data_IF_151388092716
#
_entry.id   IF_151388092716
#
_cell.length_a   1.000
_cell.length_b   1.000
_cell.length_c   1.000
_cell.angle_alpha   90.00
_cell.angle_beta   90.00
_cell.angle_gamma   90.00
#
_symmetry.space_group_name_H-M   'P 1'
#
loop_
_entity.id
_entity.type
_entity.pdbx_description
1 polymer ?
#
# COMPACT_ATOMS: atom_id res chain seq x y z
N UNK A 1 -11.97 13.47 -31.96
CA UNK A 1 -11.49 12.86 -30.63
C UNK A 1 -9.95 13.27 -30.49
N UNK A 2 -9.64 13.85 -29.27
CA UNK A 2 -8.60 13.45 -28.99
C UNK A 2 -8.12 12.39 -28.28
N UNK A 3 -7.18 12.03 -28.79
CA UNK A 3 -6.59 10.37 -28.28
C UNK A 3 -6.53 10.64 -26.48
N UNK A 4 -6.50 9.79 -25.59
CA UNK A 4 -6.88 9.99 -24.25
C UNK A 4 -5.36 10.38 -24.13
N UNK A 5 -4.51 11.38 -23.17
CA UNK A 5 -3.58 11.65 -22.91
C UNK A 5 -2.79 10.05 -21.91
N UNK A 6 -2.28 9.27 -23.27
CA UNK A 6 -1.78 8.05 -22.22
C UNK A 6 -0.63 8.31 -20.86
N UNK A 7 -1.40 8.05 -19.64
CA UNK A 7 -1.49 8.73 -18.60
C UNK A 7 0.80 8.28 -18.13
N UNK A 8 1.15 8.98 -17.87
CA UNK A 8 2.75 9.01 -17.83
C UNK A 8 2.70 8.25 -16.60
N UNK A 9 1.76 8.13 -16.00
CA UNK A 9 1.75 6.99 -14.41
C UNK A 9 1.29 5.73 -14.68
N UNK A 10 2.12 4.60 -14.81
CA UNK A 10 1.75 3.20 -14.79
C UNK A 10 0.39 3.32 -13.95
N UNK A 11 -0.61 2.31 -14.32
CA UNK A 11 -1.84 2.01 -13.33
C UNK A 11 -1.61 1.46 -12.26
N UNK A 12 -0.62 1.10 -12.19
CA UNK A 12 -0.55 0.40 -10.79
C UNK A 12 0.04 1.64 -9.70
N UNK A 13 0.34 2.85 -10.23
CA UNK A 13 0.74 3.66 -9.05
C UNK A 13 -0.66 4.77 -9.10
N UNK A 14 -1.49 4.08 -9.20
CA UNK A 14 -3.30 4.74 -9.15
C UNK A 14 -3.20 4.66 -7.68
N UNK A 15 -4.13 5.74 -6.58
CA UNK A 15 -4.34 5.52 -5.31
C UNK A 15 -5.29 4.36 -4.96
N UNK A 16 -6.42 3.84 -6.52
CA UNK A 16 -6.87 2.76 -5.75
C UNK A 16 -6.14 1.39 -5.62
N UNK A 17 -4.95 1.35 -6.59
CA UNK A 17 -4.44 -0.18 -6.48
C UNK A 17 -3.04 0.00 -5.75
N UNK A 18 -3.08 1.31 -4.98
CA UNK A 18 -2.18 1.41 -4.15
C UNK A 18 -2.58 1.06 -3.09
N UNK A 19 -3.93 1.10 -2.54
CA UNK A 19 -4.67 1.32 -1.46
C UNK A 19 -5.11 -0.16 -1.12
N UNK A 20 -5.06 -1.00 -1.90
CA UNK A 20 -5.48 -2.35 -2.17
C UNK A 20 -4.10 -3.10 -1.51
N UNK A 21 -3.25 -2.55 -2.04
CA UNK A 21 -2.12 -3.13 -1.81
C UNK A 21 -1.37 -2.59 0.60
N UNK A 22 -1.51 -1.52 0.71
CA UNK A 22 -1.68 -0.79 2.13
C UNK A 22 -2.76 -1.82 2.76
N UNK A 23 -3.97 -2.15 1.69
CA UNK A 23 -4.87 -2.83 3.10
C UNK A 23 -4.09 -4.47 2.94
N UNK A 24 -3.74 -5.05 2.08
CA UNK A 24 -2.57 -6.30 2.09
C UNK A 24 -1.85 -6.27 2.85
N UNK A 25 -1.01 -5.22 2.91
CA UNK A 25 -0.02 -5.18 4.60
C UNK A 25 -0.97 -5.36 5.69
N UNK A 26 -1.92 -4.34 5.96
CA UNK A 26 -2.09 -4.49 7.04
C UNK A 26 -3.21 -6.10 7.36
N UNK A 27 -3.58 -6.19 6.69
CA UNK A 27 -4.26 -7.92 6.53
C UNK A 27 -3.16 -8.70 6.57
N UNK A 28 -2.21 -8.44 6.11
CA UNK A 28 -0.69 -9.78 6.15
C UNK A 28 0.03 -9.54 8.08
N UNK A 29 -0.29 -8.33 8.46
CA UNK A 29 -0.13 -8.28 9.85
C UNK A 29 -0.88 -8.68 10.68
N UNK A 30 -2.38 -8.89 10.89
CA UNK A 30 -3.42 -9.06 11.36
C UNK A 30 -4.06 -7.74 11.73
N UNK A 31 -3.79 -6.94 11.39
CA UNK A 31 -4.17 -5.27 12.00
C UNK A 31 -5.58 -4.62 11.66
N UNK A 32 -6.21 -3.92 12.39
CA UNK A 32 -6.96 -3.49 11.98
C UNK A 32 -7.12 -1.89 11.67
N UNK A 33 -7.86 -1.31 10.81
CA UNK A 33 -7.37 0.08 10.41
C UNK A 33 -6.94 0.93 11.26
N UNK A 34 -7.77 0.86 12.65
CA UNK A 34 -7.03 1.70 13.52
C UNK A 34 -5.85 1.13 14.34
N UNK A 35 -5.59 0.28 14.06
CA UNK A 35 -4.38 -0.33 14.99
C UNK A 35 -2.93 0.28 14.05
N UNK A 36 -3.14 0.00 12.57
CA UNK A 36 -2.14 0.43 11.77
C UNK A 36 -2.01 1.86 11.69
N UNK A 37 -3.20 2.28 11.82
CA UNK A 37 -2.85 4.06 11.51
C UNK A 37 -2.22 4.40 13.02
N UNK A 38 -2.29 3.89 14.23
CA UNK A 38 -1.98 4.47 15.70
C UNK A 38 -0.45 3.92 15.61
N UNK A 39 -0.09 2.14 14.79
CA UNK A 39 1.21 2.34 15.23
C UNK A 39 2.08 2.96 13.88
N UNK A 40 1.47 3.69 13.30
CA UNK A 40 1.81 4.61 12.12
C UNK A 40 1.83 6.23 12.86
N UNK A 41 1.13 6.43 13.36
CA UNK A 41 1.36 7.79 14.47
C UNK A 41 0.17 8.99 13.33
N UNK A 42 -0.59 7.93 12.53
CA UNK A 42 -1.32 9.39 11.66
C UNK A 42 -2.85 8.83 11.72
N UNK A 43 -3.81 9.83 11.70
CA UNK A 43 -5.11 10.22 11.91
C UNK A 43 -5.93 8.45 11.20
N UNK A 44 -6.71 8.31 11.87
CA UNK A 44 -7.59 6.82 11.39
C UNK A 44 -8.24 6.86 10.23
N UNK A 45 -8.79 8.31 10.03
CA UNK A 45 -9.80 8.43 8.89
C UNK A 45 -8.56 8.84 8.04
N UNK A 46 -7.55 8.70 7.89
CA UNK A 46 -6.36 8.99 6.98
C UNK A 46 -6.07 7.76 5.85
N UNK A 47 -6.12 6.95 7.18
CA UNK A 47 -5.50 4.99 7.03
C UNK A 47 -6.48 4.68 5.65
N UNK A 48 -7.71 5.03 6.60
CA UNK A 48 -9.75 4.38 5.68
C UNK A 48 -9.45 5.27 4.41
N UNK A 49 -8.74 6.33 4.35
CA UNK A 49 -9.16 7.31 3.09
C UNK A 49 -7.92 6.36 2.37
N UNK A 50 -6.29 6.19 2.07
CA UNK A 50 -5.41 5.92 1.69
C UNK A 50 -6.24 4.35 0.94
N UNK A 51 -6.81 3.23 2.07
CA UNK A 51 -7.18 2.15 1.92
C UNK A 51 -8.18 2.22 0.39
N UNK A 52 -9.41 3.06 0.53
CA UNK A 52 -10.07 3.11 -0.59
C UNK A 52 -9.69 3.83 -1.77
N UNK A 53 -8.75 4.37 -1.56
CA UNK A 53 -8.04 5.04 -2.96
C UNK A 53 -8.46 6.86 -3.32
N UNK A 54 -9.66 6.39 -2.16
CA UNK A 54 -9.97 8.42 -1.79
C UNK A 54 -8.90 9.36 -1.69
N UNK A 55 -7.71 9.13 -0.71
CA UNK A 55 -6.51 9.88 -1.18
C UNK A 55 -5.33 8.86 -1.51
N UNK A 56 -4.21 9.94 -2.27
CA UNK A 56 -2.59 8.93 -2.43
C UNK A 56 -1.93 8.98 -1.20
N UNK A 57 -1.76 7.94 -1.14
CA UNK A 57 -0.52 8.03 0.25
C UNK A 57 0.67 8.76 -0.34
N UNK A 58 1.45 9.79 0.93
CA UNK A 58 2.41 10.67 0.66
C UNK A 58 3.51 9.71 1.25
N UNK A 59 4.78 10.26 1.00
CA UNK A 59 5.63 10.02 1.17
C UNK A 59 6.79 9.43 2.73
N UNK A 60 6.00 9.88 3.79
CA UNK A 60 6.45 10.06 4.70
C UNK A 60 5.44 8.67 5.67
N UNK A 61 4.25 8.17 4.83
CA UNK A 61 3.56 6.93 5.10
C UNK A 61 4.25 5.52 4.64
N UNK A 62 4.47 6.40 3.62
CA UNK A 62 4.99 4.76 2.76
C UNK A 62 6.32 4.60 3.28
N UNK A 63 7.13 5.22 3.52
CA UNK A 63 8.47 5.16 4.51
C UNK A 63 8.20 5.01 5.74
N UNK A 64 7.44 5.13 6.68
CA UNK A 64 6.75 4.54 7.58
C UNK A 64 6.73 3.03 7.59
N UNK A 65 5.33 2.48 6.38
CA UNK A 65 5.27 0.85 6.24
C UNK A 65 6.69 0.66 5.90
N UNK A 66 7.56 0.76 5.01
CA UNK A 66 8.72 -0.08 4.85
C UNK A 66 9.65 -0.47 6.47
N UNK A 67 9.71 0.96 6.62
CA UNK A 67 10.23 0.51 8.31
C UNK A 67 9.49 -0.38 9.32
N UNK A 68 8.34 -0.06 9.37
CA UNK A 68 7.37 -0.81 10.45
C UNK A 68 7.22 -2.62 10.15
N UNK A 69 7.00 -2.60 8.84
CA UNK A 69 6.43 -4.07 8.15
C UNK A 69 7.76 -4.63 6.97
N UNK A 70 8.52 -4.36 6.56
CA UNK A 70 9.93 -4.38 6.02
C UNK A 70 9.22 -4.25 4.70
N UNK A 71 8.43 -4.25 4.37
CA UNK A 71 7.96 -4.01 2.65
C UNK A 71 8.91 -2.85 1.98
N UNK A 72 8.52 -2.94 0.40
CA UNK A 72 9.43 -2.22 -0.22
C UNK A 72 8.77 -0.96 -0.95
N UNK A 73 9.14 0.48 -0.85
CA UNK A 73 8.35 1.00 -1.85
C UNK A 73 7.81 0.57 -3.81
N UNK A 74 8.89 0.08 -3.83
CA UNK A 74 8.54 -0.72 -5.03
C UNK A 74 7.55 -1.41 -5.62
N UNK A 75 7.54 -2.25 -3.87
CA UNK A 75 5.77 -3.30 -3.61
C UNK A 75 4.57 -2.46 -3.45
N UNK A 76 4.71 -0.98 -2.58
CA UNK A 76 3.50 -0.39 -2.17
C UNK A 76 3.03 0.34 -3.59
N UNK A 77 4.33 0.65 -4.48
CA UNK A 77 4.01 1.86 -5.78
C UNK A 77 3.69 1.02 -7.16
N UNK A 78 4.48 -0.06 -6.47
CA UNK A 78 4.27 -0.88 -8.56
C UNK A 78 4.23 -2.39 -8.38
N UNK A 79 3.44 -2.70 -7.23
CA UNK A 79 3.08 -4.16 -7.14
C UNK A 79 4.67 -5.04 -7.54
N UNK A 80 5.64 -4.91 -7.34
CA UNK A 80 6.75 -5.28 -7.25
C UNK A 80 7.68 -6.04 -6.43
N UNK A 81 7.44 -7.59 -6.16
CA UNK A 81 7.94 -8.03 -5.12
C UNK A 81 9.29 -8.25 -5.09
N UNK A 82 10.35 -8.08 -6.06
CA UNK A 82 11.47 -7.98 -5.93
C UNK A 82 11.96 -7.24 -4.13
N UNK A 83 13.21 -7.82 -3.63
CA UNK A 83 13.54 -7.19 -2.97
C UNK A 83 12.47 -7.07 -1.22
N UNK A 84 11.53 -7.68 -1.58
CA UNK A 84 10.82 -8.32 0.06
C UNK A 84 11.84 -9.33 0.43
N UNK A 85 11.88 -9.52 1.58
CA UNK A 85 12.61 -10.52 2.59
C UNK A 85 11.50 -11.58 2.43
N UNK A 86 11.78 -12.98 2.67
CA UNK A 86 11.13 -13.97 1.70
C UNK A 86 9.80 -13.95 2.74
N UNK A 87 9.89 -13.88 4.24
CA UNK A 87 8.90 -14.47 5.23
C UNK A 87 7.87 -12.69 4.99
N UNK A 88 8.14 -11.79 4.54
CA UNK A 88 7.28 -10.99 4.19
C UNK A 88 6.69 -11.06 3.12
N UNK A 89 7.03 -11.31 2.14
CA UNK A 89 6.44 -12.24 0.87
C UNK A 89 5.48 -13.09 1.14
N UNK A 90 5.79 -14.03 2.12
CA UNK A 90 4.88 -15.32 2.41
C UNK A 90 3.85 -14.75 3.31
N UNK A 91 3.90 -13.65 4.39
CA UNK A 91 2.81 -13.10 4.90
C UNK A 91 1.42 -12.44 4.04
N UNK A 92 1.83 -11.64 2.85
CA UNK A 92 1.58 -11.12 1.81
C UNK A 92 1.17 -11.98 0.85
N UNK A 93 1.51 -13.09 -0.02
CA UNK A 93 0.67 -14.03 -0.18
C UNK A 93 -0.22 -14.75 0.40
N UNK A 94 -0.32 -14.99 1.86
CA UNK A 94 -1.04 -15.44 2.26
C UNK A 94 -2.80 -15.02 2.27
N UNK A 95 -2.19 -13.57 2.40
CA UNK A 95 -3.86 -12.32 2.12
C UNK A 95 -4.11 -12.17 1.22
N UNK A 96 -3.49 -12.34 -0.05
CA UNK A 96 -3.55 -11.60 -1.46
C UNK A 96 -5.10 -12.77 -1.99
N UNK A 97 -5.90 -12.22 -2.40
CA UNK A 97 -7.44 -12.39 -2.87
C UNK A 97 -6.67 -13.01 -4.87
N UNK A 98 -6.85 -13.59 -4.80
CA UNK A 98 -7.20 -13.83 -6.31
C UNK A 98 -8.42 -13.20 -7.64
#
# INVERSE_FOLDING_TARGET
MPKPAISRIPPQMRPEEIGKRLREIREAFGLKPAEIADMLDIERTYWSRFERGHRPINEEVAYLLTERFGVTLDFILLDRWGGLPLDVAEKLRSVRRL
#
